data_IF_685960868972
#
_entry.id   IF_685960868972
#
_cell.length_a   1.000
_cell.length_b   1.000
_cell.length_c   1.000
_cell.angle_alpha   90.00
_cell.angle_beta   90.00
_cell.angle_gamma   90.00
#
_symmetry.space_group_name_H-M   'P 1'
#
loop_
_entity.id
_entity.type
_entity.pdbx_description
1 polymer ?
#
# COMPACT_ATOMS: atom_id res chain seq x y z
N UNK A 1 -19.16 40.06 5.56
CA UNK A 1 -20.33 38.86 5.07
C UNK A 1 -20.02 38.32 3.82
N UNK A 2 -18.74 37.73 3.53
CA UNK A 2 -17.85 37.35 2.86
C UNK A 2 -17.09 36.02 2.77
N UNK A 3 -18.18 35.30 1.57
CA UNK A 3 -18.47 34.33 1.56
C UNK A 3 -16.66 33.50 1.02
N UNK A 4 -16.57 32.79 1.93
CA UNK A 4 -15.15 32.61 2.03
C UNK A 4 -14.73 31.16 2.38
N UNK A 5 -15.66 30.03 2.52
CA UNK A 5 -15.52 28.96 2.50
C UNK A 5 -16.18 27.92 1.08
N UNK A 6 -15.88 27.99 0.17
CA UNK A 6 -16.18 27.04 -0.94
C UNK A 6 -14.57 26.61 -0.88
N UNK A 7 -15.02 25.36 0.05
CA UNK A 7 -14.07 24.37 0.01
C UNK A 7 -14.15 23.64 -1.89
N UNK A 8 -13.00 23.73 -2.45
CA UNK A 8 -12.61 23.71 -3.63
C UNK A 8 -13.14 21.88 -3.74
N UNK A 9 -14.45 21.85 -4.78
CA UNK A 9 -14.90 20.63 -4.92
C UNK A 9 -14.08 19.96 -5.91
N UNK A 10 -13.15 18.65 -5.05
CA UNK A 10 -12.18 18.36 -6.32
C UNK A 10 -13.06 17.98 -7.68
N UNK A 11 -11.83 17.90 -8.49
CA UNK A 11 -12.64 18.04 -9.92
C UNK A 11 -13.38 16.67 -10.14
N UNK A 12 -14.75 17.10 -10.65
CA UNK A 12 -16.09 16.13 -10.89
C UNK A 12 -15.20 14.85 -11.72
N UNK A 13 -15.93 13.76 -10.97
CA UNK A 13 -14.93 12.39 -11.17
C UNK A 13 -15.97 11.79 -12.36
N UNK A 14 -14.83 11.22 -13.55
CA UNK A 14 -15.67 11.06 -14.85
C UNK A 14 -16.94 10.00 -14.41
N UNK A 15 -18.34 10.37 -15.14
CA UNK A 15 -19.22 9.29 -14.97
C UNK A 15 -19.13 7.81 -15.29
N UNK A 16 -19.61 6.72 -15.07
CA UNK A 16 -19.04 5.11 -15.08
C UNK A 16 -19.25 5.51 -16.50
N UNK A 17 -20.22 5.76 -17.35
CA UNK A 17 -20.35 5.37 -18.83
C UNK A 17 -19.23 6.78 -19.63
N UNK A 18 -18.36 7.47 -19.24
CA UNK A 18 -17.37 8.24 -19.79
C UNK A 18 -16.21 7.13 -19.38
N UNK A 19 -16.19 6.33 -18.21
CA UNK A 19 -15.00 5.24 -17.68
C UNK A 19 -15.07 4.42 -18.60
N UNK A 20 -16.42 3.67 -19.16
CA UNK A 20 -16.65 2.24 -19.63
C UNK A 20 -16.30 2.87 -21.07
N UNK A 21 -16.59 3.86 -21.97
CA UNK A 21 -16.49 4.30 -23.17
C UNK A 21 -15.00 4.68 -23.62
N UNK A 22 -14.01 4.73 -22.42
CA UNK A 22 -12.82 5.15 -22.67
C UNK A 22 -12.25 3.65 -22.74
N UNK A 23 -12.35 2.95 -21.44
CA UNK A 23 -11.27 1.64 -21.96
C UNK A 23 -12.02 0.77 -22.85
N UNK A 24 -13.24 1.19 -23.77
CA UNK A 24 -13.42 -0.15 -24.73
C UNK A 24 -12.40 1.18 -25.54
N UNK A 25 -12.28 2.48 -26.04
CA UNK A 25 -11.16 2.58 -26.49
C UNK A 25 -9.66 2.22 -26.53
N UNK A 26 -9.19 2.23 -25.65
CA UNK A 26 -7.80 1.86 -24.66
C UNK A 26 -7.74 -0.16 -24.99
N UNK A 27 -9.29 -0.49 -24.77
CA UNK A 27 -8.99 -2.49 -25.57
C UNK A 27 -8.55 -1.97 -27.07
N UNK A 28 -9.65 -1.59 -27.56
CA UNK A 28 -9.62 -0.88 -29.76
C UNK A 28 -8.17 -0.58 -29.78
N UNK A 29 -7.45 0.16 -29.46
CA UNK A 29 -6.15 0.43 -29.58
C UNK A 29 -5.59 -0.22 -29.52
N UNK A 30 -5.12 -1.17 -28.04
CA UNK A 30 -4.19 -2.19 -27.75
C UNK A 30 -4.61 -3.45 -28.89
N UNK A 31 -5.60 -3.78 -29.08
CA UNK A 31 -6.11 -5.08 -30.11
C UNK A 31 -5.14 -4.43 -31.60
N UNK A 32 -6.03 -2.80 -31.98
CA UNK A 32 -4.83 -2.75 -33.31
C UNK A 32 -3.77 -2.83 -32.96
N UNK A 33 -2.72 -2.44 -32.02
CA UNK A 33 -1.57 -2.18 -32.06
C UNK A 33 -0.72 -3.67 -32.06
N UNK A 34 -1.53 -4.54 -31.13
CA UNK A 34 -1.34 -6.16 -31.28
C UNK A 34 -1.43 -6.10 -32.71
N UNK A 35 -3.01 -6.60 -33.20
CA UNK A 35 -2.60 -7.26 -34.83
C UNK A 35 -1.80 -6.10 -36.02
N UNK A 36 -1.26 -4.84 -35.37
CA UNK A 36 -0.29 -4.53 -36.18
C UNK A 36 1.54 -5.16 -36.62
N UNK A 37 1.55 -5.44 -35.03
CA UNK A 37 2.61 -5.71 -34.47
C UNK A 37 3.11 -7.28 -34.95
N UNK A 38 1.85 -8.32 -34.15
CA UNK A 38 2.21 -9.73 -34.23
C UNK A 38 0.76 -10.51 -35.18
N UNK A 39 1.50 -11.24 -35.81
CA UNK A 39 0.46 -11.85 -36.83
C UNK A 39 -0.50 -12.35 -36.01
N UNK A 40 -1.52 -12.67 -36.50
CA UNK A 40 -2.93 -13.61 -35.84
C UNK A 40 -2.78 -14.73 -35.56
N UNK A 41 -1.78 -15.43 -36.76
CA UNK A 41 -1.78 -16.59 -36.02
C UNK A 41 -0.48 -17.11 -34.82
N UNK A 42 0.06 -16.34 -34.28
CA UNK A 42 0.83 -16.71 -33.63
C UNK A 42 0.53 -16.18 -31.88
N UNK A 43 -0.85 -15.55 -31.65
CA UNK A 43 -1.57 -14.77 -30.68
C UNK A 43 -3.25 -15.45 -31.12
N UNK A 44 -3.90 -16.92 -31.07
CA UNK A 44 -4.91 -16.95 -31.33
C UNK A 44 -6.15 -16.23 -30.17
N UNK A 45 -5.50 -16.12 -28.68
CA UNK A 45 -5.91 -15.49 -27.89
C UNK A 45 -6.61 -14.03 -27.93
N UNK A 46 -5.67 -13.27 -28.92
CA UNK A 46 -6.24 -11.90 -29.34
C UNK A 46 -7.69 -12.04 -29.76
N UNK A 47 -8.06 -13.00 -30.02
CA UNK A 47 -9.60 -12.52 -30.83
C UNK A 47 -10.52 -13.19 -29.42
N UNK A 48 -9.93 -13.53 -28.23
CA UNK A 48 -11.35 -13.25 -27.30
C UNK A 48 -11.20 -12.56 -26.89
N UNK A 49 -12.59 -12.33 -26.35
CA UNK A 49 -13.23 -10.98 -25.62
C UNK A 49 -12.34 -11.12 -24.25
N UNK A 50 -12.38 -12.06 -23.63
CA UNK A 50 -11.45 -12.55 -22.15
C UNK A 50 -9.77 -12.48 -22.16
N UNK A 51 -9.64 -12.59 -23.20
CA UNK A 51 -8.18 -11.92 -23.26
C UNK A 51 -7.86 -10.28 -22.49
N UNK A 52 -9.07 -9.57 -23.46
CA UNK A 52 -9.32 -8.59 -23.53
C UNK A 52 -9.89 -7.51 -22.17
N UNK A 53 -10.04 -8.37 -21.49
CA UNK A 53 -10.89 -8.25 -20.48
C UNK A 53 -9.85 -7.64 -19.01
N UNK A 54 -8.92 -8.02 -18.71
CA UNK A 54 -7.69 -7.57 -18.18
C UNK A 54 -7.18 -6.60 -18.64
N UNK A 55 -6.53 -6.05 -19.77
CA UNK A 55 -6.00 -4.42 -20.03
C UNK A 55 -7.64 -3.45 -19.87
N UNK A 56 -8.51 -4.03 -19.97
CA UNK A 56 -9.51 -2.98 -20.04
C UNK A 56 -9.46 -2.41 -18.50
N UNK A 57 -9.79 -3.74 -17.65
CA UNK A 57 -9.84 -3.20 -16.69
C UNK A 57 -8.31 -2.61 -15.64
N UNK A 58 -7.68 -3.37 -16.38
CA UNK A 58 -6.13 -2.46 -16.10
C UNK A 58 -6.54 -0.76 -16.56
N UNK A 59 -6.75 -1.00 -17.77
CA UNK A 59 -7.34 0.87 -18.46
C UNK A 59 -8.77 1.63 -17.62
N UNK A 60 -9.50 1.34 -16.74
CA UNK A 60 -10.49 1.20 -16.08
C UNK A 60 -10.04 1.51 -14.90
N UNK A 61 -8.75 0.91 -14.03
CA UNK A 61 -7.96 1.40 -12.78
C UNK A 61 -6.96 2.65 -12.68
N UNK A 62 -6.38 2.80 -14.33
CA UNK A 62 -6.07 3.94 -14.88
C UNK A 62 -6.48 5.21 -14.97
N UNK A 63 -7.54 5.13 -15.46
CA UNK A 63 -9.09 6.13 -15.85
C UNK A 63 -9.28 6.79 -14.62
N UNK A 64 -9.59 5.78 -13.21
CA UNK A 64 -9.64 6.27 -11.94
C UNK A 64 -8.77 7.39 -11.23
N UNK A 65 -7.38 7.20 -11.84
CA UNK A 65 -6.51 7.66 -11.35
C UNK A 65 -6.07 9.33 -11.70
N UNK A 66 -6.58 9.42 -13.21
CA UNK A 66 -6.29 10.79 -14.33
C UNK A 66 -6.61 11.95 -13.39
N UNK A 67 -7.61 12.21 -12.56
CA UNK A 67 -7.96 13.01 -11.49
C UNK A 67 -7.10 13.81 -10.35
N UNK A 68 -6.31 12.60 -10.05
CA UNK A 68 -5.18 12.83 -8.91
C UNK A 68 -4.16 12.94 -9.65
N UNK A 69 -3.54 12.63 -10.82
CA UNK A 69 -2.79 12.82 -11.89
C UNK A 69 -2.41 13.37 -12.45
N UNK A 70 -3.77 14.21 -12.52
CA UNK A 70 -3.90 15.84 -13.34
C UNK A 70 -3.84 17.06 -11.99
N UNK A 71 -3.92 16.71 -10.54
CA UNK A 71 -3.35 17.71 -9.68
C UNK A 71 -1.92 17.12 -9.21
N UNK A 72 -1.36 16.68 -9.50
CA UNK A 72 0.43 16.68 -9.46
C UNK A 72 0.89 16.81 -10.27
N UNK A 73 0.43 16.23 -11.62
CA UNK A 73 0.63 17.19 -12.66
C UNK A 73 0.65 19.23 -12.66
N UNK A 74 -0.42 19.58 -12.41
CA UNK A 74 -0.55 21.12 -12.34
C UNK A 74 0.54 21.05 -11.06
N UNK A 75 1.00 20.78 -9.98
CA UNK A 75 1.76 20.74 -8.91
C UNK A 75 3.01 20.70 -9.81
N UNK A 76 3.66 20.18 -10.23
CA UNK A 76 5.16 19.86 -11.06
C UNK A 76 5.75 20.77 -12.07
N UNK A 77 6.71 21.61 -11.45
CA UNK A 77 6.98 22.78 -12.01
C UNK A 77 8.32 22.68 -13.34
N UNK A 78 7.86 21.12 -13.36
CA UNK A 78 8.97 20.90 -14.01
C UNK A 78 8.49 20.71 -16.04
N UNK A 79 9.59 20.26 -16.52
CA UNK A 79 9.23 20.60 -18.02
C UNK A 79 7.94 20.42 -18.52
N UNK A 80 6.96 20.37 -20.01
CA UNK A 80 6.18 19.92 -20.20
C UNK A 80 6.09 18.10 -20.61
N UNK A 81 7.10 17.79 -20.68
CA UNK A 81 7.31 16.31 -20.57
C UNK A 81 7.17 15.28 -19.65
N UNK A 82 8.00 15.99 -18.47
CA UNK A 82 7.65 15.80 -17.31
C UNK A 82 6.58 15.56 -16.32
N UNK A 83 5.31 16.73 -16.74
CA UNK A 83 4.01 16.55 -17.01
C UNK A 83 2.99 15.82 -17.17
N UNK A 84 3.24 15.56 -18.55
CA UNK A 84 3.13 14.23 -19.23
C UNK A 84 3.16 13.04 -18.47
N UNK A 85 4.39 12.75 -18.11
CA UNK A 85 4.63 11.81 -17.52
C UNK A 85 4.06 11.29 -15.74
N UNK A 86 3.96 12.54 -15.56
CA UNK A 86 3.39 12.59 -14.13
C UNK A 86 2.15 12.39 -14.11
N UNK A 87 1.03 12.97 -15.30
CA UNK A 87 -0.08 12.35 -15.47
C UNK A 87 -0.33 11.09 -15.91
N UNK A 88 0.41 10.40 -16.78
CA UNK A 88 0.22 8.98 -17.24
C UNK A 88 0.50 8.05 -16.37
N UNK A 89 1.25 8.36 -15.60
CA UNK A 89 2.17 7.04 -14.46
C UNK A 89 0.83 7.75 -13.14
N UNK A 90 0.51 6.06 -12.48
CA UNK A 90 -0.23 6.21 -11.53
C UNK A 90 0.43 6.50 -10.43
N UNK A 91 0.51 7.42 -9.36
CA UNK A 91 1.59 7.36 -8.32
C UNK A 91 1.30 6.49 -7.06
N UNK A 92 0.45 5.65 -7.37
CA UNK A 92 0.74 4.23 -6.77
C UNK A 92 1.98 3.27 -7.27
N UNK A 93 2.09 3.40 -8.24
CA UNK A 93 3.12 2.73 -9.53
C UNK A 93 3.84 3.38 -9.10
N UNK A 94 4.44 4.76 -9.00
CA UNK A 94 5.87 5.42 -8.06
C UNK A 94 5.79 4.96 -6.55
N UNK A 95 4.73 4.51 -6.11
CA UNK A 95 4.83 4.34 -4.65
C UNK A 95 5.31 2.72 -4.44
N UNK A 96 5.24 1.95 -5.79
CA UNK A 96 5.18 0.65 -5.84
C UNK A 96 6.86 0.48 -6.17
N UNK A 97 7.26 1.34 -6.99
CA UNK A 97 8.79 1.70 -7.19
C UNK A 97 9.65 2.19 -5.97
N UNK A 98 9.32 2.90 -5.42
CA UNK A 98 9.66 3.74 -3.83
C UNK A 98 9.81 2.22 -3.06
N UNK A 99 8.88 1.64 -2.91
CA UNK A 99 8.58 0.03 -2.21
C UNK A 99 9.26 -0.80 -2.12
N UNK A 100 9.30 -1.48 -3.63
CA UNK A 100 10.74 -1.95 -4.26
C UNK A 100 11.84 -2.01 -3.98
N UNK A 101 12.43 -0.46 -4.24
CA UNK A 101 13.87 0.24 -4.17
C UNK A 101 13.68 -0.11 -2.77
N UNK A 102 12.86 0.49 -1.58
CA UNK A 102 13.56 0.69 -0.10
C UNK A 102 13.24 -1.13 0.27
N UNK A 103 12.97 -1.99 -0.21
CA UNK A 103 12.66 -3.01 0.37
C UNK A 103 13.89 -3.80 -0.37
N UNK A 104 14.45 -3.70 -1.44
CA UNK A 104 15.69 -4.25 -1.72
C UNK A 104 16.98 -3.71 -1.62
N UNK A 105 16.96 -2.36 -0.54
CA UNK A 105 17.97 -1.77 -0.18
C UNK A 105 17.92 -2.31 1.52
N UNK A 106 16.59 -2.72 2.16
CA UNK A 106 16.36 -3.69 3.24
C UNK A 106 17.32 -4.84 3.28
N UNK A 107 16.90 -5.81 2.09
CA UNK A 107 17.53 -7.10 2.02
C UNK A 107 18.67 -6.79 1.88
N UNK A 108 19.53 -5.56 1.12
CA UNK A 108 20.79 -5.65 1.27
C UNK A 108 21.52 -5.05 2.46
N UNK A 109 21.13 -4.11 3.57
CA UNK A 109 20.96 -3.82 4.68
C UNK A 109 20.85 -5.31 5.51
N UNK A 110 20.30 -6.07 5.68
CA UNK A 110 20.40 -7.42 5.88
C UNK A 110 21.61 -8.48 5.71
N UNK A 111 22.08 -8.44 4.10
CA UNK A 111 23.09 -8.88 4.06
C UNK A 111 24.36 -8.65 4.65
N UNK A 112 24.63 -7.43 4.83
CA UNK A 112 26.00 -6.52 4.91
C UNK A 112 25.64 -6.07 6.21
N UNK A 113 24.61 -6.30 7.35
CA UNK A 113 24.51 -6.72 8.51
C UNK A 113 24.87 -5.31 9.45
N UNK A 114 24.07 -4.43 8.51
CA UNK A 114 23.52 -3.03 8.83
C UNK A 114 22.56 -2.73 9.83
N UNK A 115 22.79 -1.66 11.03
CA UNK A 115 21.65 -1.77 12.08
C UNK A 115 20.78 -0.96 11.65
N UNK A 116 19.40 -1.15 11.67
CA UNK A 116 18.18 -0.71 11.79
C UNK A 116 18.47 0.81 12.02
N UNK A 117 17.44 1.80 10.86
CA UNK A 117 17.52 2.67 10.89
C UNK A 117 16.85 3.29 12.35
N UNK A 118 17.50 4.31 12.67
CA UNK A 118 16.86 4.75 14.22
C UNK A 118 15.62 5.16 14.33
N UNK A 119 14.79 4.52 15.55
CA UNK A 119 13.47 5.38 15.68
C UNK A 119 13.61 6.82 16.58
N UNK A 120 12.42 7.43 16.40
CA UNK A 120 12.25 8.83 17.51
C UNK A 120 11.97 8.16 19.12
N UNK A 121 13.03 9.04 19.54
CA UNK A 121 12.98 8.63 21.13
C UNK A 121 11.82 8.57 21.73
N UNK A 122 11.17 7.15 22.69
CA UNK A 122 9.84 7.03 22.88
C UNK A 122 9.76 5.75 23.49
N UNK A 123 8.73 5.64 24.45
CA UNK A 123 8.18 4.30 24.27
C UNK A 123 7.68 3.92 23.43
N UNK A 124 8.24 2.63 23.08
CA UNK A 124 8.35 1.54 22.04
C UNK A 124 7.06 0.75 22.67
N UNK A 125 5.90 0.57 21.77
CA UNK A 125 4.37 -0.27 21.30
C UNK A 125 5.27 -1.42 20.67
N UNK A 126 4.63 -2.56 21.55
CA UNK A 126 5.02 -3.74 20.93
C UNK A 126 3.62 -4.19 19.85
N UNK A 127 4.07 -4.85 18.77
CA UNK A 127 3.23 -5.34 17.90
C UNK A 127 3.54 -6.47 17.22
N UNK A 128 4.57 -7.15 17.50
CA UNK A 128 4.55 -8.54 16.85
C UNK A 128 5.38 -9.70 17.50
N UNK A 129 5.66 -9.12 19.44
CA UNK A 129 5.68 -10.24 20.10
C UNK A 129 4.28 -11.49 20.46
N UNK A 130 3.01 -11.18 19.95
CA UNK A 130 1.99 -11.65 20.01
C UNK A 130 1.37 -11.79 18.64
N UNK A 131 2.17 -11.57 17.26
CA UNK A 131 1.74 -11.70 16.13
C UNK A 131 2.15 -12.78 15.55
N UNK A 132 1.42 -13.29 14.38
CA UNK A 132 1.61 -14.81 13.19
C UNK A 132 2.82 -14.33 12.46
N UNK A 133 3.32 -13.25 12.27
CA UNK A 133 4.35 -12.47 11.29
C UNK A 133 5.82 -13.40 10.93
N UNK A 134 6.10 -13.55 12.25
CA UNK A 134 7.13 -14.02 12.26
C UNK A 134 7.37 -16.02 12.21
N UNK A 135 6.15 -16.33 12.41
CA UNK A 135 5.81 -18.06 11.92
C UNK A 135 5.36 -17.55 10.44
N UNK A 136 5.22 -16.93 9.54
CA UNK A 136 4.43 -16.62 8.58
C UNK A 136 5.90 -16.49 7.18
N UNK A 137 6.60 -16.08 7.81
CA UNK A 137 7.54 -15.26 7.30
C UNK A 137 8.89 -17.04 7.83
N UNK A 138 8.81 -17.57 8.18
CA UNK A 138 9.46 -18.92 7.74
C UNK A 138 8.55 -19.74 6.91
N UNK A 139 7.71 -20.14 7.37
CA UNK A 139 6.52 -20.46 6.34
C UNK A 139 6.81 -20.14 4.71
N UNK A 140 6.93 -18.93 4.42
CA UNK A 140 6.80 -18.40 3.08
C UNK A 140 8.25 -18.68 3.04
N UNK A 141 9.47 -18.47 3.97
CA UNK A 141 10.54 -18.82 3.21
C UNK A 141 11.27 -20.72 2.77
N UNK A 142 10.54 -21.17 3.99
CA UNK A 142 10.19 -22.60 3.73
C UNK A 142 9.86 -22.97 2.35
N UNK A 143 8.28 -22.77 1.83
CA UNK A 143 7.51 -23.12 0.98
C UNK A 143 8.47 -22.41 -0.38
N UNK A 144 9.39 -21.51 -0.53
CA UNK A 144 10.35 -21.31 -1.51
C UNK A 144 11.61 -22.01 -1.62
N UNK A 145 11.69 -23.29 -0.99
CA UNK A 145 12.57 -24.47 -1.03
C UNK A 145 12.35 -25.71 -2.15
N UNK A 146 11.02 -25.95 -1.88
CA UNK A 146 10.65 -27.04 -2.93
C UNK A 146 10.19 -25.89 -4.47
N UNK A 147 9.78 -24.88 -4.19
CA UNK A 147 9.46 -24.46 -5.53
C UNK A 147 10.28 -24.12 -6.57
N UNK A 148 11.76 -23.84 -6.35
CA UNK A 148 12.60 -23.57 -6.45
C UNK A 148 12.70 -25.41 -7.86
N UNK A 149 13.21 -26.35 -7.17
CA UNK A 149 13.44 -27.25 -8.35
C UNK A 149 12.44 -27.86 -8.75
N UNK A 150 11.18 -27.79 -8.18
CA UNK A 150 9.81 -28.09 -8.56
C UNK A 150 9.66 -26.95 -10.41
N UNK A 151 10.29 -26.06 -10.05
CA UNK A 151 9.86 -24.92 -11.12
C UNK A 151 10.95 -25.07 -11.91
N UNK A 152 12.12 -25.64 -11.03
CA UNK A 152 13.62 -26.33 -12.38
C UNK A 152 12.60 -27.49 -13.25
N UNK A 153 12.37 -28.62 -12.66
CA UNK A 153 11.29 -29.44 -13.47
C UNK A 153 10.42 -29.40 -14.15
N UNK A 154 9.57 -28.62 -13.33
CA UNK A 154 8.91 -28.45 -14.60
C UNK A 154 8.54 -27.51 -15.91
N UNK A 155 9.71 -26.53 -15.92
CA UNK A 155 9.97 -26.05 -17.00
C UNK A 155 11.17 -26.41 -18.00
N UNK A 156 11.82 -27.57 -17.33
CA UNK A 156 12.94 -28.69 -18.23
C UNK A 156 11.98 -29.30 -19.48
N UNK A 157 10.56 -29.63 -19.02
CA UNK A 157 9.69 -30.20 -19.94
C UNK A 157 9.13 -29.12 -20.89
N UNK A 158 9.42 -27.88 -20.97
CA UNK A 158 8.64 -26.72 -21.79
C UNK A 158 10.08 -26.81 -22.39
N UNK A 159 10.14 -27.31 -23.49
CA UNK A 159 11.30 -27.03 -24.71
C UNK A 159 11.04 -25.77 -25.34
N UNK A 160 11.98 -24.97 -26.05
CA UNK A 160 12.02 -23.57 -26.39
C UNK A 160 11.67 -22.53 -25.85
N UNK A 161 11.67 -22.02 -24.81
CA UNK A 161 10.64 -20.89 -24.39
C UNK A 161 11.56 -20.16 -23.11
N UNK A 162 12.93 -20.13 -23.12
CA UNK A 162 14.12 -19.51 -22.13
C UNK A 162 13.57 -17.91 -21.74
N UNK A 163 12.96 -17.97 -22.11
CA UNK A 163 12.04 -16.35 -21.54
C UNK A 163 11.48 -16.83 -20.21
N UNK A 164 10.44 -18.01 -20.71
CA UNK A 164 9.31 -18.23 -19.42
C UNK A 164 10.50 -18.56 -18.62
N UNK A 165 11.67 -19.30 -18.22
CA UNK A 165 12.23 -19.92 -17.15
C UNK A 165 13.16 -18.49 -16.69
N UNK A 166 13.66 -17.69 -17.41
CA UNK A 166 13.88 -16.06 -17.04
C UNK A 166 13.24 -15.46 -16.22
N UNK A 167 11.82 -15.39 -16.65
CA UNK A 167 11.15 -14.56 -15.65
C UNK A 167 10.62 -15.33 -14.90
N UNK A 168 10.21 -16.71 -14.94
CA UNK A 168 10.17 -17.30 -13.30
C UNK A 168 11.11 -17.07 -12.13
N UNK A 169 12.59 -17.46 -12.67
CA UNK A 169 13.49 -17.48 -11.74
C UNK A 169 14.13 -16.03 -11.32
N UNK A 170 13.80 -14.92 -12.44
CA UNK A 170 13.57 -13.27 -11.46
C UNK A 170 12.86 -13.35 -10.57
N UNK A 171 11.47 -13.94 -11.08
CA UNK A 171 9.77 -13.35 -9.79
C UNK A 171 10.32 -14.50 -8.22
N UNK A 172 11.05 -15.84 -8.53
CA UNK A 172 11.51 -16.09 -7.55
C UNK A 172 12.55 -15.48 -6.53
N UNK A 173 13.79 -14.75 -7.21
CA UNK A 173 14.98 -13.97 -6.98
C UNK A 173 14.44 -12.88 -6.24
N UNK A 174 13.50 -12.43 -6.87
CA UNK A 174 12.62 -10.85 -6.38
C UNK A 174 12.22 -10.87 -5.08
N UNK A 175 11.10 -12.39 -4.92
CA UNK A 175 10.39 -12.77 -3.86
C UNK A 175 11.27 -12.71 -2.64
N UNK A 176 12.22 -13.59 -2.94
CA UNK A 176 13.65 -13.80 -1.86
C UNK A 176 13.75 -12.27 -1.29
N UNK A 177 14.02 -11.59 -2.12
CA UNK A 177 15.02 -9.99 -1.97
C UNK A 177 13.62 -9.16 -1.56
N UNK A 178 12.22 -9.22 -1.63
CA UNK A 178 11.05 -8.58 -0.88
C UNK A 178 10.82 -9.48 0.24
N UNK A 179 11.13 -10.69 0.12
CA UNK A 179 10.89 -11.19 1.97
C UNK A 179 11.68 -10.70 2.90
N UNK A 180 12.65 -10.75 2.36
CA UNK A 180 14.24 -10.42 3.09
C UNK A 180 14.34 -9.07 3.48
N UNK A 181 14.11 -8.27 2.60
CA UNK A 181 14.04 -6.81 2.77
C UNK A 181 12.88 -6.36 3.60
N UNK A 182 11.69 -7.01 3.67
CA UNK A 182 10.54 -6.86 4.69
C UNK A 182 10.76 -7.06 5.95
N UNK A 183 11.36 -8.10 5.66
CA UNK A 183 12.07 -8.98 7.19
C UNK A 183 13.10 -7.74 7.66
N UNK A 184 13.71 -7.19 7.57
CA UNK A 184 14.54 -6.22 8.18
C UNK A 184 14.18 -5.02 8.25
N UNK A 185 13.30 -4.31 7.37
CA UNK A 185 12.29 -3.71 8.10
C UNK A 185 11.34 -3.41 8.90
N UNK A 186 10.47 -4.48 9.18
CA UNK A 186 9.78 -4.72 9.92
C UNK A 186 10.38 -5.16 11.04
N UNK A 187 11.41 -5.54 11.33
CA UNK A 187 12.69 -5.54 12.31
C UNK A 187 13.49 -4.47 13.01
N UNK A 188 13.39 -3.26 12.12
CA UNK A 188 14.03 -1.82 12.42
C UNK A 188 13.06 -1.05 13.27
N UNK A 189 11.60 -1.35 13.63
CA UNK A 189 10.55 -0.91 14.36
C UNK A 189 9.04 -0.98 14.50
N UNK A 190 8.89 -0.82 15.36
CA UNK A 190 7.18 -0.78 15.40
C UNK A 190 6.72 0.55 15.48
N UNK A 191 5.49 0.58 16.18
CA UNK A 191 4.91 2.16 16.76
C UNK A 191 6.06 2.26 17.75
N UNK A 192 5.90 3.60 18.00
CA UNK A 192 6.52 4.20 18.75
C UNK A 192 5.72 5.46 19.72
N UNK A 193 5.02 5.52 21.11
CA UNK A 193 4.60 6.42 21.40
C UNK A 193 5.73 7.55 22.01
N UNK A 194 5.68 8.52 21.71
CA UNK A 194 6.55 10.30 21.87
C UNK A 194 5.59 11.12 22.81
N UNK A 195 6.16 12.07 23.39
CA UNK A 195 5.22 13.17 24.04
C UNK A 195 4.56 13.79 23.29
N UNK A 196 4.99 14.00 21.96
CA UNK A 196 3.96 14.47 21.15
C UNK A 196 3.46 14.17 20.02
N UNK A 197 3.78 13.32 19.60
CA UNK A 197 2.92 11.88 18.64
C UNK A 197 3.06 11.20 18.95
N UNK A 198 2.17 9.83 17.94
CA UNK A 198 2.32 8.38 18.28
C UNK A 198 2.82 8.43 16.71
N UNK A 199 3.79 7.83 16.68
CA UNK A 199 4.71 7.27 15.13
C UNK A 199 4.40 6.00 14.91
N UNK A 200 3.35 5.42 14.27
CA UNK A 200 3.04 4.47 13.57
C UNK A 200 3.88 4.29 12.95
N UNK A 201 4.40 2.13 12.57
CA UNK A 201 5.19 2.18 11.20
C UNK A 201 5.36 0.53 11.12
N UNK A 202 4.61 0.07 10.36
CA UNK A 202 5.08 -1.86 9.53
C UNK A 202 6.19 -1.06 8.22
N UNK A 203 7.35 -1.35 8.38
CA UNK A 203 8.32 -1.92 7.66
C UNK A 203 8.10 -0.50 6.74
N UNK A 204 8.34 -0.95 5.56
CA UNK A 204 8.32 0.34 4.51
C UNK A 204 6.68 0.27 3.90
N UNK A 205 5.60 -0.61 4.39
CA UNK A 205 4.51 -1.06 4.18
C UNK A 205 3.58 0.45 4.46
N UNK A 206 3.45 0.44 5.75
CA UNK A 206 2.60 2.06 6.16
C UNK A 206 3.78 2.77 7.20
N UNK A 207 3.28 3.49 6.93
CA UNK A 207 3.88 4.82 7.88
C UNK A 207 3.03 6.11 8.12
N UNK A 208 2.71 6.40 9.79
CA UNK A 208 2.11 7.76 10.00
C UNK A 208 2.28 8.30 11.57
N UNK A 209 2.28 9.71 11.35
CA UNK A 209 2.86 10.11 12.62
C UNK A 209 1.32 11.02 13.22
N UNK A 210 1.04 10.97 14.05
CA UNK A 210 -0.01 10.94 15.06
C UNK A 210 -0.22 12.15 15.86
N UNK A 211 0.02 13.26 16.03
CA UNK A 211 0.20 14.15 17.22
C UNK A 211 -0.87 14.03 17.93
N UNK A 212 -0.65 13.58 19.06
CA UNK A 212 -1.53 12.94 20.44
C UNK A 212 -2.96 14.10 20.46
N UNK A 213 -2.53 15.45 20.33
CA UNK A 213 -4.13 16.49 19.94
C UNK A 213 -4.89 16.01 19.26
N UNK A 214 -4.61 15.19 17.97
CA UNK A 214 -4.94 14.59 16.57
C UNK A 214 -6.11 13.51 17.50
N UNK A 215 -5.59 13.08 18.16
CA UNK A 215 -6.61 11.57 18.16
C UNK A 215 -7.58 11.47 19.50
N UNK A 216 -8.94 11.72 18.47
CA UNK A 216 -10.17 12.10 19.10
C UNK A 216 -9.92 10.72 20.62
N UNK A 217 -10.21 9.66 19.30
CA UNK A 217 -10.64 8.58 20.36
C UNK A 217 -9.71 7.75 20.19
N UNK A 218 -9.37 6.45 21.11
CA UNK A 218 -9.01 4.97 20.80
C UNK A 218 -9.89 4.26 21.30
N UNK A 219 -10.21 3.07 20.98
CA UNK A 219 -11.05 2.16 21.18
C UNK A 219 -10.17 0.58 20.73
N UNK A 220 -10.33 -0.30 21.87
CA UNK A 220 -10.14 -1.76 21.67
C UNK A 220 -11.23 -2.33 20.78
N UNK A 221 -10.75 -2.80 20.12
CA UNK A 221 -11.67 -4.29 18.80
C UNK A 221 -12.04 -5.43 19.52
N UNK A 222 -12.51 -5.94 20.11
CA UNK A 222 -13.03 -7.41 20.15
C UNK A 222 -12.68 -8.21 19.10
N UNK A 223 -11.85 -9.42 19.57
CA UNK A 223 -11.61 -10.48 19.04
C UNK A 223 -12.92 -11.02 17.70
N UNK A 224 -14.01 -10.92 18.60
CA UNK A 224 -15.13 -11.39 17.30
C UNK A 224 -15.90 -10.02 16.54
N UNK A 225 -14.89 -9.29 16.59
CA UNK A 225 -15.60 -7.78 16.10
C UNK A 225 -14.72 -7.30 14.70
N UNK A 226 -14.64 -7.87 13.43
CA UNK A 226 -13.79 -7.57 12.07
C UNK A 226 -14.19 -5.74 12.38
N UNK A 227 -13.21 -5.30 11.68
CA UNK A 227 -12.82 -4.09 11.25
C UNK A 227 -14.58 -3.61 10.32
N UNK A 228 -14.84 -4.47 9.23
CA UNK A 228 -16.12 -4.03 8.75
C UNK A 228 -16.99 -4.37 9.52
N UNK A 229 -17.11 -5.30 10.54
CA UNK A 229 -18.30 -5.39 11.53
C UNK A 229 -18.14 -3.99 12.39
N UNK A 230 -17.25 -3.57 12.78
CA UNK A 230 -16.95 -2.20 13.79
C UNK A 230 -17.89 -1.31 12.59
N UNK A 231 -17.36 -0.75 11.36
CA UNK A 231 -17.50 0.22 10.80
C UNK A 231 -19.29 0.19 10.43
N UNK A 232 -20.02 -1.13 10.36
CA UNK A 232 -21.26 -1.01 9.92
C UNK A 232 -21.91 -0.57 11.32
N UNK A 233 -21.73 -1.06 12.55
CA UNK A 233 -21.69 -0.53 14.29
C UNK A 233 -21.54 0.78 14.12
N UNK A 234 -20.75 1.57 13.66
CA UNK A 234 -20.38 3.05 13.39
C UNK A 234 -21.01 3.73 12.58
N UNK A 235 -21.52 3.44 11.51
CA UNK A 235 -21.94 4.22 10.29
C UNK A 235 -21.13 4.49 9.50
N UNK A 236 -19.78 4.28 9.56
CA UNK A 236 -18.75 4.54 8.88
C UNK A 236 -18.79 3.73 7.69
N UNK A 237 -17.90 4.52 6.55
CA UNK A 237 -18.22 3.96 5.42
C UNK A 237 -16.45 3.95 5.27
N UNK A 238 -16.29 2.39 4.52
CA UNK A 238 -14.88 1.91 4.62
C UNK A 238 -13.53 2.71 3.57
N UNK A 239 -14.40 4.13 3.02
CA UNK A 239 -13.23 5.02 2.47
C UNK A 239 -12.73 5.80 3.96
N UNK A 240 -12.92 5.69 4.67
CA UNK A 240 -12.66 6.76 5.94
C UNK A 240 -11.86 5.96 6.70
N UNK A 241 -11.50 4.97 6.44
CA UNK A 241 -11.03 3.68 7.20
C UNK A 241 -9.77 3.36 6.25
N UNK A 242 -8.33 3.33 7.38
CA UNK A 242 -6.98 2.91 7.16
C UNK A 242 -7.17 1.80 8.15
N UNK A 243 -5.87 0.75 7.15
CA UNK A 243 -5.29 -0.52 8.01
C UNK A 243 -3.88 -0.26 8.31
N UNK A 244 -3.03 0.14 9.47
CA UNK A 244 -1.67 -0.36 9.78
C UNK A 244 -1.59 -1.81 10.51
N UNK A 245 -1.24 -3.02 9.76
CA UNK A 245 -1.00 -4.18 10.17
C UNK A 245 -0.60 -4.78 9.02
N UNK A 246 0.62 -5.73 9.60
CA UNK A 246 1.56 -6.43 8.41
C UNK A 246 0.36 -7.72 8.20
N UNK A 247 -0.36 -8.53 8.86
CA UNK A 247 -0.62 -10.36 8.57
C UNK A 247 -1.65 -10.00 9.74
N UNK A 248 -1.54 -9.84 10.89
CA UNK A 248 -2.72 -10.12 12.25
C UNK A 248 -3.80 -8.65 12.08
N UNK A 249 -5.24 -9.47 12.36
CA UNK A 249 -6.37 -8.79 12.15
C UNK A 249 -6.22 -7.45 13.09
N UNK A 250 -6.45 -6.17 12.85
CA UNK A 250 -6.30 -5.15 13.89
C UNK A 250 -7.29 -5.47 14.71
N UNK A 251 -6.70 -4.82 16.15
CA UNK A 251 -7.48 -4.71 17.56
C UNK A 251 -7.75 -3.64 17.98
N UNK A 252 -7.09 -2.48 17.65
CA UNK A 252 -7.41 -1.38 18.32
C UNK A 252 -7.80 -0.36 16.59
N UNK A 253 -8.46 0.61 17.21
CA UNK A 253 -9.01 1.62 16.25
C UNK A 253 -9.09 3.23 16.71
N UNK A 254 -8.16 3.98 15.73
CA UNK A 254 -7.73 5.39 16.36
C UNK A 254 -8.63 5.96 15.27
N UNK A 255 -9.25 6.94 16.05
CA UNK A 255 -10.27 8.15 15.48
C UNK A 255 -9.74 9.15 15.82
N UNK A 256 -9.59 10.27 14.52
CA UNK A 256 -8.85 11.54 14.16
C UNK A 256 -10.18 12.46 14.59
N UNK A 257 -9.54 13.42 14.56
CA UNK A 257 -10.52 14.59 15.04
C UNK A 257 -10.73 15.02 13.37
N UNK A 258 -12.23 15.14 13.52
CA UNK A 258 -12.45 16.41 12.27
C UNK A 258 -11.64 17.53 11.79
N UNK A 259 -11.63 17.44 10.55
CA UNK A 259 -10.61 18.45 9.94
C UNK A 259 -8.93 18.07 10.07
N UNK A 260 -8.31 17.17 10.65
CA UNK A 260 -7.10 16.82 10.81
C UNK A 260 -6.59 16.86 9.63
N UNK A 261 -5.36 17.61 9.13
CA UNK A 261 -4.46 17.65 7.75
C UNK A 261 -3.57 16.74 8.30
N UNK A 262 -3.72 15.91 8.12
CA UNK A 262 -2.74 14.48 8.58
C UNK A 262 -2.56 13.84 7.13
N UNK A 263 -1.55 13.40 7.02
CA UNK A 263 -0.93 12.44 6.10
C UNK A 263 -0.66 11.38 6.56
N UNK A 264 -0.74 9.44 5.90
CA UNK A 264 0.16 8.38 6.25
C UNK A 264 0.79 8.24 4.45
N UNK A 265 1.81 7.58 4.50
CA UNK A 265 2.33 6.89 3.60
C UNK A 265 2.09 5.44 3.68
N UNK A 266 1.51 4.39 2.69
CA UNK A 266 0.60 3.17 2.24
C UNK A 266 1.41 3.35 1.17
N UNK A 267 2.44 1.96 1.20
CA UNK A 267 3.28 1.51 -0.28
C UNK A 267 4.36 2.68 -0.77
N UNK A 268 4.95 3.26 0.06
CA UNK A 268 5.49 4.56 0.29
C UNK A 268 5.00 5.40 -1.08
N UNK A 269 3.34 5.90 -0.36
CA UNK A 269 2.73 6.75 -1.36
C UNK A 269 1.83 7.08 -0.09
N UNK A 270 2.11 8.52 0.09
CA UNK A 270 1.52 9.58 0.80
C UNK A 270 0.29 10.14 0.33
N UNK A 271 -0.47 10.15 1.11
CA UNK A 271 -2.16 10.33 1.07
C UNK A 271 -2.38 10.39 2.71
N UNK A 272 -3.62 11.68 2.24
CA UNK A 272 -4.23 11.88 3.20
C UNK A 272 -4.92 11.27 4.32
N UNK A 273 -4.52 10.99 5.53
CA UNK A 273 -4.59 9.93 6.88
C UNK A 273 -6.95 9.94 6.76
N UNK A 274 -7.08 8.54 6.74
CA UNK A 274 -8.60 8.49 7.01
C UNK A 274 -8.72 9.33 8.20
N UNK A 275 -10.45 8.77 8.83
CA UNK A 275 -10.26 9.52 9.93
C UNK A 275 -10.51 8.88 11.05
N UNK A 276 -10.71 6.86 10.56
CA UNK A 276 -10.27 6.09 11.41
C UNK A 276 -9.20 4.85 10.81
N UNK A 277 -7.77 4.96 12.11
CA UNK A 277 -7.05 3.98 11.82
C UNK A 277 -6.89 2.46 12.52
N UNK A 278 -6.79 1.06 11.94
CA UNK A 278 -7.10 0.61 12.50
C UNK A 278 -5.49 -0.44 12.11
N UNK A 279 -5.51 -0.84 13.86
CA UNK A 279 -4.10 -0.98 14.00
C UNK A 279 -3.58 -2.40 14.78
N UNK A 280 -2.86 -3.06 14.26
CA UNK A 280 -2.51 -4.12 15.33
C UNK A 280 -1.46 -3.59 16.46
N UNK A 281 -1.90 -3.91 17.79
CA UNK A 281 -0.83 -4.15 18.59
C UNK A 281 -0.53 -5.31 19.53
N UNK A 282 0.06 -5.60 20.56
CA UNK A 282 0.21 -6.60 21.06
C UNK A 282 -0.66 -6.70 22.42
N UNK A 283 -0.98 -5.04 23.09
CA UNK A 283 -1.42 -4.54 23.99
C UNK A 283 -2.67 -3.32 23.55
N UNK A 284 -3.45 -4.01 23.59
CA UNK A 284 -4.37 -2.42 22.83
C UNK A 284 -4.81 -1.65 24.38
N UNK A 285 -5.07 -2.37 25.20
CA UNK A 285 -5.18 -1.57 26.76
C UNK A 285 -4.07 -0.85 27.26
N UNK A 286 -2.69 -1.23 27.12
CA UNK A 286 -1.73 0.16 27.42
C UNK A 286 -1.68 0.84 26.79
N UNK A 287 -1.98 0.87 25.48
CA UNK A 287 -1.54 1.86 24.52
C UNK A 287 -2.64 3.11 24.56
N UNK A 288 -3.78 3.04 24.93
CA UNK A 288 -5.02 3.66 24.95
C UNK A 288 -4.55 4.36 26.50
N UNK A 289 -4.22 3.59 27.18
CA UNK A 289 -3.41 4.26 28.75
C UNK A 289 -2.56 5.11 28.29
N UNK A 290 -1.63 4.80 27.52
CA UNK A 290 -0.52 5.67 27.54
C UNK A 290 -0.76 7.20 26.47
N UNK A 291 -1.60 6.88 25.70
CA UNK A 291 -2.13 7.92 24.96
C UNK A 291 -3.01 9.17 25.65
N UNK A 292 -3.80 8.55 26.71
CA UNK A 292 -4.68 8.99 27.22
C UNK A 292 -4.13 9.91 28.65
N UNK A 293 -2.49 9.51 29.08
CA UNK A 293 -1.66 9.81 29.87
C UNK A 293 -0.96 10.68 29.26
N UNK A 294 -0.58 10.92 27.95
CA UNK A 294 0.10 12.04 26.99
C UNK A 294 -0.76 13.21 26.98
N UNK A 295 -2.16 12.76 26.55
CA UNK A 295 -2.84 13.99 26.26
C UNK A 295 -2.99 14.88 27.61
N UNK A 296 -3.35 14.22 28.97
CA UNK A 296 -2.79 14.83 30.05
C UNK A 296 -1.62 15.51 29.83
N UNK A 297 -0.57 15.23 29.92
CA UNK A 297 0.74 15.96 30.43
C UNK A 297 0.98 16.96 29.18
N UNK A 298 0.26 17.03 28.17
CA UNK A 298 0.10 18.03 27.10
C UNK A 298 -0.79 19.22 27.51
N UNK A 299 -1.69 19.11 28.12
CA UNK A 299 -2.68 20.23 29.24
C UNK A 299 -1.99 20.96 30.05
N UNK A 300 -0.99 20.02 30.87
CA UNK A 300 -0.14 21.04 32.24
C UNK A 300 1.12 21.80 31.46
#
# INVERSE_FOLDING_TARGET
MEDTDRIPTGPARPTWLQTFALAIVVVLLLRLGIARFVPPADVPAANDLAFWAFPALVALRWMAWLPEGRQRAARTKRSPWVRIAVLLIPGEFVGLCRWLAVTAGGCLSWMLRRPPPPRPPGRPIEDRRKGVYDGLMVLNLVSFVPEIPISLVLLSSVQGHLLVHVLVHTAEVLAIVLLLGDRWLVRAGGHVLTRTHLDLRVGARAAARLPIEDIAHAERLDKKTSYRAWCRSHGTVLRETGVISVFDDPNLVLSMRPGAALCWTRFQFERPLPRHLFVYVDDPAALIGAIEEAKRSTLD
#
